data_IF_672661554673
#
_entry.id   IF_672661554673
#
_cell.length_a   1.000
_cell.length_b   1.000
_cell.length_c   1.000
_cell.angle_alpha   90.00
_cell.angle_beta   90.00
_cell.angle_gamma   90.00
#
_symmetry.space_group_name_H-M   'P 1'
#
loop_
_entity.id
_entity.type
_entity.pdbx_description
1 polymer ?
#
# COMPACT_ATOMS: atom_id res chain seq x y z
N UNK A 1 -30.26 -0.09 -11.57
CA UNK A 1 -30.18 1.42 -12.37
C UNK A 1 -28.64 1.30 -13.50
N UNK A 2 -28.23 1.10 -14.34
CA UNK A 2 -26.93 0.77 -15.23
C UNK A 2 -26.18 1.91 -14.88
N UNK A 3 -25.98 2.80 -14.53
CA UNK A 3 -24.45 3.99 -14.56
C UNK A 3 -23.98 3.76 -16.33
N UNK A 4 -24.18 3.17 -17.20
CA UNK A 4 -23.49 3.22 -18.59
C UNK A 4 -21.84 2.72 -18.24
N UNK A 5 -21.85 2.43 -17.26
CA UNK A 5 -20.28 1.77 -16.76
C UNK A 5 -20.17 0.27 -17.20
N UNK A 6 -19.27 -0.14 -18.30
CA UNK A 6 -18.80 -1.80 -18.62
C UNK A 6 -18.31 -2.06 -17.65
N UNK A 7 -18.56 -2.61 -16.65
CA UNK A 7 -18.26 -3.32 -15.43
C UNK A 7 -17.09 -4.45 -16.10
N UNK A 8 -16.89 -4.91 -17.16
CA UNK A 8 -15.61 -5.01 -17.50
C UNK A 8 -14.71 -4.88 -18.49
N UNK A 9 -15.47 -3.91 -19.22
CA UNK A 9 -14.48 -3.09 -19.60
C UNK A 9 -13.36 -2.53 -18.51
N UNK A 10 -13.74 -1.98 -17.68
CA UNK A 10 -13.51 -0.93 -16.48
C UNK A 10 -12.05 -1.84 -15.86
N UNK A 11 -12.96 -3.10 -15.09
CA UNK A 11 -12.29 -4.01 -14.81
C UNK A 11 -10.77 -4.69 -15.58
N UNK A 12 -11.04 -4.58 -17.00
CA UNK A 12 -10.09 -5.31 -17.81
C UNK A 12 -8.67 -3.84 -17.68
N UNK A 13 -9.24 -3.18 -18.05
CA UNK A 13 -8.41 -1.65 -18.18
C UNK A 13 -7.52 -1.32 -16.59
N UNK A 14 -8.35 -1.53 -15.46
CA UNK A 14 -7.35 -1.72 -14.20
C UNK A 14 -6.53 -2.52 -14.17
N UNK A 15 -6.94 -3.71 -14.44
CA UNK A 15 -5.86 -4.49 -14.76
C UNK A 15 -4.56 -4.61 -14.99
N UNK A 16 -4.91 -3.52 -16.16
CA UNK A 16 -3.93 -3.90 -17.12
C UNK A 16 -2.58 -2.91 -16.80
N UNK A 17 -3.18 -2.24 -15.92
CA UNK A 17 -2.62 -0.35 -14.77
C UNK A 17 -2.18 -1.07 -13.82
N UNK A 18 -2.56 -1.78 -13.55
CA UNK A 18 -2.10 -2.02 -12.03
C UNK A 18 -1.11 -2.99 -12.13
N UNK A 19 -1.13 -4.27 -13.07
CA UNK A 19 0.03 -4.70 -13.45
C UNK A 19 1.01 -4.28 -14.09
N UNK A 20 1.18 -3.19 -14.88
CA UNK A 20 2.24 -3.08 -15.06
C UNK A 20 2.71 -1.83 -14.17
N UNK A 21 2.57 -1.02 -13.08
CA UNK A 21 2.51 -0.10 -12.88
C UNK A 21 3.46 -1.09 -11.14
N UNK A 22 2.27 -2.19 -10.74
CA UNK A 22 3.50 -2.71 -9.73
C UNK A 22 4.18 -3.77 -10.40
N UNK A 23 4.55 -4.46 -11.76
CA UNK A 23 5.25 -4.85 -12.54
C UNK A 23 6.31 -3.86 -12.04
N UNK A 24 6.97 -3.08 -12.52
CA UNK A 24 7.56 -2.17 -13.14
C UNK A 24 8.01 -1.83 -11.65
N UNK A 25 7.32 -1.54 -10.37
CA UNK A 25 8.16 -1.37 -8.42
C UNK A 25 8.84 -2.12 -8.78
N UNK A 26 8.05 -3.83 -9.05
CA UNK A 26 8.58 -4.59 -7.83
C UNK A 26 9.74 -5.69 -8.93
N UNK A 27 10.21 -4.62 -10.35
CA UNK A 27 11.12 -5.34 -10.83
C UNK A 27 12.44 -4.02 -10.49
N UNK A 28 12.28 -3.14 -9.68
CA UNK A 28 13.06 -2.00 -9.44
C UNK A 28 13.65 -2.27 -8.02
N UNK A 29 13.00 -2.77 -7.19
CA UNK A 29 12.88 -2.57 -5.32
C UNK A 29 12.94 -3.88 -4.89
N UNK A 30 12.00 -4.96 -5.94
CA UNK A 30 12.38 -6.18 -5.41
C UNK A 30 10.69 -6.35 -4.68
N UNK A 31 10.10 -7.20 -4.35
CA UNK A 31 8.64 -7.72 -3.41
C UNK A 31 8.79 -6.89 -1.93
N UNK A 32 7.48 -5.96 -2.03
CA UNK A 32 7.09 -5.26 -0.75
C UNK A 32 5.87 -5.53 -0.01
N UNK A 33 5.79 -6.41 0.86
CA UNK A 33 4.74 -6.99 1.90
C UNK A 33 3.88 -5.77 2.40
N UNK A 34 2.84 -5.84 2.63
CA UNK A 34 1.66 -5.45 3.88
C UNK A 34 1.41 -4.00 3.03
N UNK A 35 2.53 -3.17 2.74
CA UNK A 35 1.84 -1.66 1.96
C UNK A 35 0.57 -1.87 1.76
N UNK A 36 0.29 -2.58 0.48
CA UNK A 36 -1.15 -2.62 -0.28
C UNK A 36 -2.09 -3.00 0.51
N UNK A 37 -1.87 -3.04 1.64
CA UNK A 37 -3.25 -3.66 2.83
C UNK A 37 -3.00 -2.04 3.67
N UNK A 38 -2.10 -1.58 4.19
CA UNK A 38 -2.14 -1.07 5.42
C UNK A 38 -2.35 0.59 4.48
N UNK A 39 -1.76 0.85 3.50
CA UNK A 39 -1.93 2.36 2.99
C UNK A 39 -3.41 2.60 2.67
N UNK A 40 -3.79 1.93 2.03
CA UNK A 40 -5.39 2.51 1.48
C UNK A 40 -6.27 2.07 2.52
N UNK A 41 -6.04 1.80 4.18
CA UNK A 41 -6.72 1.94 5.20
C UNK A 41 -6.86 2.60 5.66
N UNK A 42 -5.26 3.28 6.17
CA UNK A 42 -4.76 4.65 6.57
C UNK A 42 -5.16 6.09 5.75
N UNK A 43 -5.37 5.82 4.74
CA UNK A 43 -6.11 6.88 3.44
C UNK A 43 -7.33 6.91 4.03
N UNK A 44 -8.19 5.73 3.68
CA UNK A 44 -9.34 6.34 3.84
C UNK A 44 -10.10 6.62 5.42
N UNK A 45 -8.98 6.41 6.44
CA UNK A 45 -9.08 7.03 7.81
C UNK A 45 -9.13 8.51 8.09
N UNK A 46 -8.41 9.05 6.41
CA UNK A 46 -7.86 10.59 6.81
C UNK A 46 -9.38 10.93 5.52
N UNK A 47 -9.48 10.79 4.29
CA UNK A 47 -10.58 11.24 3.32
C UNK A 47 -11.93 10.71 3.50
N UNK A 48 -11.97 9.66 4.01
CA UNK A 48 -13.25 9.19 4.05
C UNK A 48 -13.94 7.85 2.64
N UNK A 49 -14.67 7.89 2.72
CA UNK A 49 -14.69 6.18 1.61
C UNK A 49 -14.82 6.98 0.00
N UNK A 50 -14.27 7.73 -0.29
CA UNK A 50 -14.68 8.67 -1.92
C UNK A 50 -13.26 7.75 -2.61
N UNK A 51 -13.19 7.05 -3.60
CA UNK A 51 -12.24 6.78 -3.98
C UNK A 51 -11.66 7.42 -4.90
N UNK A 52 -12.02 8.63 -5.25
CA UNK A 52 -11.54 9.93 -6.11
C UNK A 52 -10.63 10.60 -5.17
N UNK A 53 -10.69 10.26 -3.89
CA UNK A 53 -9.54 11.23 -2.84
C UNK A 53 -8.42 9.71 -2.21
N UNK A 54 -9.68 8.56 -1.70
CA UNK A 54 -8.19 7.80 -1.27
C UNK A 54 -7.41 7.36 -2.33
N UNK A 55 -7.71 7.31 -3.58
CA UNK A 55 -6.02 7.07 -5.06
C UNK A 55 -5.50 8.08 -4.56
N UNK A 56 -5.26 9.59 -4.50
CA UNK A 56 -4.03 10.27 -4.65
C UNK A 56 -3.33 9.81 -3.06
N UNK A 57 -4.58 10.20 -2.07
CA UNK A 57 -3.76 9.91 -0.47
C UNK A 57 -3.34 8.96 -0.63
N UNK A 58 -3.64 7.68 -1.05
CA UNK A 58 -2.98 6.61 -0.74
C UNK A 58 -1.52 6.65 -1.45
N UNK A 59 -1.53 6.92 -2.38
CA UNK A 59 0.13 7.37 -3.01
C UNK A 59 0.81 8.28 -1.98
N UNK A 60 0.55 9.42 -1.56
CA UNK A 60 1.00 10.27 -0.66
C UNK A 60 1.29 9.24 0.61
N UNK A 61 0.28 8.95 1.33
CA UNK A 61 0.75 8.18 2.32
C UNK A 61 1.54 6.90 1.97
N UNK A 62 1.86 6.44 1.31
CA UNK A 62 2.66 5.31 0.66
C UNK A 62 3.98 5.65 0.81
N UNK A 63 3.69 6.92 -0.44
CA UNK A 63 5.30 7.19 -0.36
C UNK A 63 5.88 8.10 0.92
N UNK A 64 5.19 7.98 1.80
CA UNK A 64 6.07 9.09 2.70
C UNK A 64 6.10 7.72 3.95
N UNK A 65 5.19 6.66 3.73
CA UNK A 65 5.58 5.43 4.66
C UNK A 65 6.69 4.53 4.30
N UNK A 66 7.16 4.50 3.05
CA UNK A 66 8.20 3.90 2.31
C UNK A 66 9.90 4.76 2.49
N UNK A 67 9.38 6.20 2.90
CA UNK A 67 10.25 7.08 2.79
C UNK A 67 11.09 7.10 4.60
N UNK A 68 10.19 6.93 5.18
CA UNK A 68 10.61 6.85 6.69
C UNK A 68 11.00 5.80 7.10
N UNK A 69 10.06 4.18 6.17
CA UNK A 69 11.06 2.90 6.64
C UNK A 69 12.46 2.89 5.98
N UNK A 70 12.45 3.46 4.85
CA UNK A 70 13.91 3.36 4.46
C UNK A 70 14.82 4.19 5.21
N UNK A 71 14.36 5.60 5.41
CA UNK A 71 15.49 6.11 6.22
C UNK A 71 15.72 5.38 7.44
N UNK A 72 14.78 4.62 8.37
CA UNK A 72 15.02 3.55 9.32
C UNK A 72 15.84 2.72 9.03
N UNK A 73 15.47 2.20 7.45
CA UNK A 73 16.78 1.05 7.78
C UNK A 73 17.89 1.44 7.81
N UNK A 74 18.53 2.82 7.21
CA UNK A 74 19.77 3.23 6.75
C UNK A 74 20.29 3.68 8.43
N UNK A 75 19.54 3.91 9.56
CA UNK A 75 20.14 4.68 10.59
C UNK A 75 19.78 3.86 11.50
N UNK A 76 19.58 2.94 12.10
CA UNK A 76 18.74 2.29 12.82
C UNK A 76 20.72 1.30 13.47
N UNK A 77 21.11 0.90 12.18
CA UNK A 77 22.42 -0.06 12.55
C UNK A 77 23.60 0.13 11.87
N UNK A 78 23.92 1.42 12.04
CA UNK A 78 25.99 1.23 11.06
C UNK A 78 26.66 0.18 11.62
N UNK A 79 27.42 -0.56 11.01
CA UNK A 79 27.47 -0.21 9.58
C UNK A 79 26.59 -0.87 8.43
N UNK A 80 25.78 -2.06 9.08
CA UNK A 80 24.77 -3.00 8.39
C UNK A 80 23.40 -2.31 8.09
N UNK A 81 23.05 -2.27 6.86
CA UNK A 81 21.76 -1.76 6.64
C UNK A 81 21.34 -2.91 6.68
N UNK A 82 19.81 -2.45 7.55
CA UNK A 82 19.04 -3.83 8.18
C UNK A 82 17.74 -3.59 6.92
N UNK A 83 17.25 -4.70 5.87
CA UNK A 83 16.39 -5.13 5.00
C UNK A 83 14.97 -3.91 5.23
N UNK A 84 14.91 -3.34 4.49
CA UNK A 84 13.69 -2.61 4.41
C UNK A 84 12.05 -3.11 4.65
N UNK A 85 12.32 -4.69 4.18
CA UNK A 85 11.31 -5.26 4.44
C UNK A 85 10.97 -5.71 5.47
N UNK A 86 12.12 -5.73 6.52
CA UNK A 86 11.91 -6.34 8.01
C UNK A 86 11.44 -5.22 8.36
N UNK A 87 11.60 -3.95 8.74
CA UNK A 87 10.70 -3.10 9.31
C UNK A 87 9.59 -2.72 9.04
N UNK A 88 9.33 -3.13 7.60
CA UNK A 88 8.10 -3.46 6.78
C UNK A 88 6.65 -4.44 8.04
N UNK A 89 7.61 -5.20 7.93
CA UNK A 89 7.05 -6.49 8.12
C UNK A 89 6.71 -6.97 9.85
N UNK A 90 7.50 -5.83 10.97
CA UNK A 90 7.52 -5.66 12.22
C UNK A 90 5.88 -4.35 12.50
N UNK A 91 6.03 -3.98 11.74
CA UNK A 91 4.41 -2.65 12.03
C UNK A 91 3.64 -3.46 10.59
N UNK A 92 3.50 -4.28 9.94
CA UNK A 92 2.11 -4.57 8.97
C UNK A 92 1.86 -6.09 9.51
N UNK A 93 2.89 -7.23 10.03
CA UNK A 93 2.54 -8.19 11.00
C UNK A 93 1.18 -7.88 11.88
N UNK A 94 1.50 -6.87 12.56
CA UNK A 94 0.46 -6.73 14.14
C UNK A 94 -0.42 -6.14 13.32
N UNK A 95 -0.91 -5.00 11.95
CA UNK A 95 -1.49 -4.77 11.22
C UNK A 95 -2.58 -5.64 10.67
N UNK A 96 -2.05 -6.55 10.66
CA UNK A 96 -2.52 -7.45 9.34
C UNK A 96 -3.09 -8.67 10.58
N UNK A 97 -3.02 -8.90 11.55
CA UNK A 97 -3.76 -9.64 13.02
C UNK A 97 -4.43 -8.66 13.29
N UNK A 98 -4.59 -7.57 13.17
CA UNK A 98 -6.02 -6.94 13.88
C UNK A 98 -6.53 -6.78 13.14
N UNK A 99 -6.30 -6.58 11.80
CA UNK A 99 -7.46 -6.71 10.50
C UNK A 99 -8.37 -7.91 11.03
N UNK A 100 -7.24 -9.45 10.43
CA UNK A 100 -7.68 -10.54 10.36
C UNK A 100 -8.80 -10.44 11.88
N UNK A 101 -8.37 -10.42 12.97
CA UNK A 101 -9.19 -10.65 14.37
C UNK A 101 -10.59 -10.23 14.16
N UNK A 102 -10.79 -9.25 12.93
CA UNK A 102 -12.04 -8.40 13.44
C UNK A 102 -12.11 -6.75 13.67
N UNK A 103 -10.51 -6.04 13.68
CA UNK A 103 -9.91 -4.79 13.74
C UNK A 103 -10.06 -4.56 12.40
N UNK A 104 -10.97 -3.95 11.74
CA UNK A 104 -11.31 -2.76 11.07
C UNK A 104 -12.97 -2.88 10.73
N UNK A 105 -13.55 -2.17 11.21
CA UNK A 105 -15.28 -2.25 10.92
C UNK A 105 -14.93 -0.60 9.62
N UNK A 106 -14.24 -0.86 8.62
CA UNK A 106 -14.39 -0.20 7.21
C UNK A 106 -15.62 0.52 7.03
#
# INVERSE_FOLDING_TARGET
MGLGISIHRTRLLLFFFVAILTGASVALIGEIAFVGLIVPHFARFIVGANYKYILPMSALVGALFLLIADTLSRTLNPPFEIPIVAILSVIGLPFFIYIVRGGLKG
#
